data_IF_387194886818
#
_entry.id   IF_387194886818
#
_cell.length_a   1.000
_cell.length_b   1.000
_cell.length_c   1.000
_cell.angle_alpha   90.00
_cell.angle_beta   90.00
_cell.angle_gamma   90.00
#
_symmetry.space_group_name_H-M   'P 1'
#
loop_
_entity.id
_entity.type
_entity.pdbx_description
1 polymer ?
#
# COMPACT_ATOMS: atom_id res chain seq x y z
N UNK A 1 16.65 6.66 -8.08
CA UNK A 1 17.39 5.19 -7.49
C UNK A 1 15.84 5.33 -5.92
N UNK A 2 15.78 4.40 -6.03
CA UNK A 2 14.96 4.00 -4.61
C UNK A 2 15.98 4.22 -3.70
N UNK A 3 15.52 5.10 -2.40
CA UNK A 3 16.33 5.68 -1.38
C UNK A 3 15.91 4.66 -0.72
N UNK A 4 17.32 4.51 0.46
CA UNK A 4 17.34 3.84 1.43
C UNK A 4 16.22 3.84 2.26
N UNK A 5 15.40 5.02 2.70
CA UNK A 5 14.17 4.83 3.24
C UNK A 5 12.74 4.23 2.56
N UNK A 6 12.32 4.78 1.95
CA UNK A 6 11.75 4.03 0.68
C UNK A 6 11.91 2.16 1.05
N UNK A 7 12.86 1.97 0.72
CA UNK A 7 13.08 0.22 0.57
C UNK A 7 12.75 -0.21 1.91
N UNK A 8 13.25 0.63 3.11
CA UNK A 8 13.26 -0.21 4.76
C UNK A 8 11.77 0.08 4.75
N UNK A 9 10.77 0.89 4.65
CA UNK A 9 9.71 0.60 4.85
C UNK A 9 8.70 -0.13 3.86
N UNK A 10 9.46 0.02 2.56
CA UNK A 10 8.45 -1.38 1.93
C UNK A 10 9.04 -2.46 2.68
N UNK A 11 10.49 -3.12 3.28
CA UNK A 11 10.60 -4.07 4.02
C UNK A 11 9.40 -4.41 5.18
N UNK A 12 9.35 -3.11 6.39
CA UNK A 12 8.84 -3.56 7.20
C UNK A 12 7.40 -3.58 7.23
N UNK A 13 6.70 -3.13 6.07
CA UNK A 13 5.69 -3.18 5.70
C UNK A 13 5.28 -5.20 5.06
N UNK A 14 6.19 -5.37 4.23
CA UNK A 14 5.95 -6.73 4.21
C UNK A 14 6.10 -7.41 4.90
N UNK A 15 6.72 -7.44 5.94
CA UNK A 15 7.20 -8.48 7.46
C UNK A 15 6.12 -7.77 8.23
N UNK A 16 5.44 -7.27 8.43
CA UNK A 16 4.21 -6.76 9.11
C UNK A 16 2.99 -7.51 8.98
N UNK A 17 3.30 -7.73 7.55
CA UNK A 17 1.99 -8.24 6.69
C UNK A 17 2.26 -9.76 6.68
N UNK A 18 3.35 -10.34 6.58
CA UNK A 18 3.94 -11.38 6.90
C UNK A 18 3.93 -12.42 7.93
N UNK A 19 3.72 -11.69 9.25
CA UNK A 19 3.87 -12.31 10.42
C UNK A 19 2.50 -12.71 10.44
N UNK A 20 1.16 -11.80 9.97
CA UNK A 20 -0.16 -11.77 10.17
C UNK A 20 -0.81 -12.58 8.84
N UNK A 21 0.18 -13.08 7.87
CA UNK A 21 -0.41 -13.52 6.73
C UNK A 21 -1.24 -14.84 6.95
N UNK A 22 -0.97 -15.69 7.76
CA UNK A 22 -1.72 -16.87 8.36
C UNK A 22 -3.31 -16.86 8.57
N UNK A 23 -3.34 -15.65 9.57
CA UNK A 23 -4.33 -15.42 11.12
C UNK A 23 -5.57 -14.85 9.53
N UNK A 24 -4.73 -13.46 8.65
CA UNK A 24 -5.64 -12.73 7.51
C UNK A 24 -6.00 -13.57 6.06
N UNK A 25 -5.19 -14.69 6.10
CA UNK A 25 -5.06 -15.17 4.85
C UNK A 25 -4.65 -14.49 3.66
N UNK A 26 -3.83 -12.99 4.25
CA UNK A 26 -3.50 -12.22 2.64
C UNK A 26 -2.11 -12.50 2.88
N UNK A 27 -1.44 -11.65 1.44
CA UNK A 27 0.09 -11.52 1.26
C UNK A 27 0.07 -10.20 0.94
N UNK A 28 1.09 -9.81 1.54
CA UNK A 28 1.65 -8.55 0.79
C UNK A 28 2.53 -8.66 -0.51
N UNK A 29 2.66 -8.30 -1.54
CA UNK A 29 3.51 -8.60 -2.41
C UNK A 29 3.76 -7.38 -2.64
N UNK A 30 5.61 -6.92 -2.89
CA UNK A 30 5.73 -5.94 -3.61
C UNK A 30 5.87 -5.79 -5.06
N UNK A 31 5.60 -4.89 -5.66
CA UNK A 31 5.86 -4.11 -7.13
C UNK A 31 4.68 -5.01 -8.37
N UNK A 32 3.82 -5.63 -7.47
CA UNK A 32 3.12 -6.68 -8.35
C UNK A 32 1.93 -5.77 -9.60
N UNK A 33 2.15 -6.16 -10.38
CA UNK A 33 1.29 -5.67 -11.07
C UNK A 33 -0.44 -5.45 -11.65
N UNK A 34 -0.95 -4.35 -11.43
CA UNK A 34 -1.96 -4.19 -10.99
C UNK A 34 -3.10 -3.73 -12.35
N UNK A 35 -3.45 -4.40 -13.06
CA UNK A 35 -4.63 -3.85 -14.43
C UNK A 35 -5.21 -2.65 -14.01
N UNK A 36 -5.16 -1.15 -13.96
CA UNK A 36 -5.64 -0.42 -13.74
C UNK A 36 -7.09 0.24 -14.56
N UNK A 37 -6.50 -0.04 -15.95
CA UNK A 37 -7.48 -0.05 -17.47
C UNK A 37 -7.21 -0.95 -18.50
N UNK A 38 -8.09 -1.10 -19.49
CA UNK A 38 -7.58 -2.27 -20.52
C UNK A 38 -6.49 -1.87 -21.12
N UNK A 39 -5.83 -0.88 -21.03
CA UNK A 39 -4.37 -0.39 -22.02
C UNK A 39 -3.06 -0.43 -20.80
N UNK A 40 -3.25 0.25 -19.51
CA UNK A 40 -2.74 0.94 -18.52
C UNK A 40 -2.17 -0.04 -16.50
N UNK A 41 -1.04 -0.45 -16.88
CA UNK A 41 -0.87 -0.92 -15.50
C UNK A 41 -0.08 0.09 -14.73
N UNK A 42 -0.92 -0.42 -13.16
CA UNK A 42 0.27 0.10 -12.23
C UNK A 42 0.89 -0.52 -11.29
N UNK A 43 2.36 -0.04 -11.02
CA UNK A 43 2.52 -0.90 -10.04
C UNK A 43 3.25 -0.32 -8.92
N UNK A 44 1.60 -0.45 -7.77
CA UNK A 44 1.68 0.36 -5.96
C UNK A 44 2.99 -0.94 -5.65
N UNK A 45 3.99 -0.08 -4.90
CA UNK A 45 4.88 -0.34 -4.07
C UNK A 45 5.01 -1.72 -3.20
N UNK A 46 3.64 -1.77 -2.54
CA UNK A 46 2.96 -2.57 -2.10
C UNK A 46 1.38 -3.21 -2.29
N UNK A 47 0.93 -4.31 -2.73
CA UNK A 47 -0.13 -4.73 -2.99
C UNK A 47 -0.94 -6.23 -2.08
N UNK A 48 -1.67 -5.38 -1.59
CA UNK A 48 -2.12 -6.45 -0.26
C UNK A 48 -3.38 -7.57 -1.12
N UNK A 49 -2.97 -8.55 -1.35
CA UNK A 49 -4.27 -9.83 -1.85
C UNK A 49 -4.57 -10.64 -1.13
N UNK A 50 -5.57 -11.38 -1.67
CA UNK A 50 -6.28 -12.34 -0.84
C UNK A 50 -5.14 -14.11 -1.85
N UNK A 51 -5.13 -14.90 -0.89
CA UNK A 51 -4.26 -15.68 -0.89
C UNK A 51 -4.37 -16.86 -1.82
N UNK A 52 -5.73 -16.94 -2.64
CA UNK A 52 -6.70 -17.15 -3.46
C UNK A 52 -5.92 -16.90 -4.96
N UNK A 53 -5.96 -15.86 -4.87
CA UNK A 53 -6.08 -14.31 -5.77
C UNK A 53 -4.67 -14.61 -6.89
N UNK A 54 -3.40 -15.28 -5.72
CA UNK A 54 -1.91 -15.26 -6.29
C UNK A 54 -1.67 -16.26 -7.46
N UNK A 55 -2.73 -16.97 -8.44
CA UNK A 55 -2.60 -17.78 -9.40
C UNK A 55 -1.98 -17.11 -10.57
N UNK A 56 -2.23 -15.68 -11.01
CA UNK A 56 -1.90 -14.85 -11.79
C UNK A 56 -0.81 -13.70 -12.03
N UNK A 57 0.39 -13.96 -12.84
CA UNK A 57 0.93 -12.68 -12.44
C UNK A 57 0.75 -10.96 -13.02
N UNK A 58 -0.71 -11.23 -12.95
CA UNK A 58 -1.05 -9.86 -13.66
C UNK A 58 -2.21 -9.71 -12.50
N UNK A 59 -2.64 -8.76 -11.61
CA UNK A 59 -4.02 -8.74 -11.17
C UNK A 59 -4.78 -7.94 -12.04
N UNK A 60 -6.10 -8.32 -12.09
CA UNK A 60 -6.94 -7.74 -12.71
C UNK A 60 -8.28 -7.60 -12.24
N UNK A 61 -8.59 -7.77 -10.83
CA UNK A 61 -9.69 -7.70 -9.64
C UNK A 61 -8.77 -6.98 -8.75
N UNK A 62 -9.92 -6.11 -8.13
CA UNK A 62 -9.21 -4.93 -7.40
C UNK A 62 -8.76 -6.00 -6.31
N UNK A 63 -7.50 -5.43 -5.53
CA UNK A 63 -6.37 -6.10 -4.32
C UNK A 63 -7.27 -5.28 -3.16
N UNK A 64 -7.25 -5.86 -1.93
CA UNK A 64 -7.71 -5.42 -0.83
C UNK A 64 -7.24 -3.96 0.10
N UNK A 65 -5.68 -3.88 -0.50
CA UNK A 65 -5.33 -2.91 -0.52
C UNK A 65 -3.73 -2.83 -1.44
N UNK A 66 -4.04 -1.61 -1.60
CA UNK A 66 -2.43 -0.71 -2.40
C UNK A 66 -1.78 0.10 -1.33
N UNK A 67 -0.52 -0.06 -1.16
CA UNK A 67 0.29 1.31 -0.13
C UNK A 67 1.80 2.02 -1.07
N UNK A 68 1.01 3.49 -1.34
CA UNK A 68 2.38 3.89 -2.26
C UNK A 68 3.43 4.50 -0.99
N UNK A 69 4.54 4.52 -1.34
CA UNK A 69 5.50 5.08 -0.31
C UNK A 69 6.00 5.90 -1.23
N UNK A 70 5.62 7.32 -0.09
CA UNK A 70 6.38 8.62 -0.78
C UNK A 70 7.82 8.68 -0.91
N UNK A 71 8.37 9.10 -2.12
CA UNK A 71 9.91 9.60 -2.08
C UNK A 71 10.38 10.87 -2.37
N UNK A 72 11.10 11.14 -2.04
CA UNK A 72 11.13 12.80 -2.18
C UNK A 72 11.40 13.48 -3.89
N UNK A 73 11.68 12.74 -4.49
CA UNK A 73 11.80 12.85 -5.91
C UNK A 73 10.35 12.66 -6.47
N UNK A 74 9.49 12.30 -5.92
CA UNK A 74 7.85 11.72 -6.53
C UNK A 74 7.12 13.15 -6.94
N UNK A 75 6.89 13.16 -8.15
CA UNK A 75 5.80 14.41 -8.55
C UNK A 75 4.21 14.15 -7.94
N UNK A 76 3.88 14.81 -7.38
CA UNK A 76 2.43 15.17 -7.21
C UNK A 76 1.57 14.78 -7.87
N UNK A 77 1.51 15.33 -9.33
CA UNK A 77 0.69 15.16 -10.49
C UNK A 77 0.81 13.55 -10.46
N UNK A 78 2.05 13.20 -11.11
CA UNK A 78 1.75 11.39 -10.88
C UNK A 78 1.23 10.75 -10.17
N UNK A 79 1.62 11.06 -8.95
CA UNK A 79 0.99 9.97 -7.43
C UNK A 79 -0.78 10.50 -7.64
N UNK A 80 -1.06 11.54 -7.98
CA UNK A 80 -2.75 11.93 -8.01
C UNK A 80 -3.43 11.26 -8.81
N UNK A 81 -2.43 11.23 -10.26
CA UNK A 81 -3.07 10.50 -11.40
C UNK A 81 -3.25 9.12 -11.70
N UNK A 82 -1.98 8.26 -10.45
CA UNK A 82 -1.94 7.02 -9.90
C UNK A 82 -3.08 6.91 -9.02
N UNK A 83 -3.19 7.41 -7.77
CA UNK A 83 -4.12 7.33 -6.60
C UNK A 83 -5.65 7.15 -7.14
N UNK A 84 -5.94 7.97 -8.40
CA UNK A 84 -7.36 8.19 -8.89
C UNK A 84 -7.66 6.54 -9.89
N UNK A 85 -6.51 6.31 -10.63
CA UNK A 85 -6.87 5.00 -11.37
C UNK A 85 -6.92 3.73 -10.45
N UNK A 86 -6.34 3.91 -9.23
CA UNK A 86 -6.50 3.03 -8.09
C UNK A 86 -8.21 3.12 -7.76
N UNK A 87 -8.50 4.18 -7.47
CA UNK A 87 -10.13 4.49 -6.94
C UNK A 87 -10.44 3.98 -8.41
N UNK A 88 -10.57 4.08 -9.34
CA UNK A 88 -11.05 3.95 -10.79
C UNK A 88 -11.17 2.50 -10.71
N UNK A 89 -10.43 1.83 -10.59
CA UNK A 89 -10.28 0.35 -10.18
C UNK A 89 -10.66 -0.29 -8.54
N UNK A 90 -11.57 0.45 -8.07
CA UNK A 90 -12.56 0.29 -6.91
C UNK A 90 -11.69 -0.40 -6.02
N UNK A 91 -10.19 -0.44 -5.47
CA UNK A 91 -9.68 -1.07 -4.59
C UNK A 91 -10.52 -0.08 -3.26
N UNK A 92 -10.51 -0.47 -2.01
CA UNK A 92 -10.98 -0.44 -0.70
C UNK A 92 -9.89 0.56 0.39
N UNK A 93 -9.01 0.17 -0.26
CA UNK A 93 -7.22 0.65 0.61
C UNK A 93 -6.88 1.26 -0.07
N UNK A 94 -6.39 2.51 -0.21
CA UNK A 94 -5.52 3.04 -0.80
C UNK A 94 -4.59 4.21 -0.48
N UNK A 95 -3.94 3.32 0.58
CA UNK A 95 -2.50 3.96 1.42
C UNK A 95 -1.32 5.28 0.88
N UNK A 96 -1.39 5.85 1.06
CA UNK A 96 0.14 7.15 1.05
C UNK A 96 0.49 7.04 1.99
N UNK A 97 1.77 6.21 2.32
CA UNK A 97 3.14 6.44 3.49
C UNK A 97 3.87 7.98 2.94
N UNK A 98 3.82 8.53 3.71
CA UNK A 98 5.06 9.86 3.98
C UNK A 98 6.19 9.38 5.01
N UNK A 99 7.28 8.96 5.01
CA UNK A 99 8.20 8.89 5.88
C UNK A 99 8.46 10.18 6.46
N UNK A 100 8.96 11.28 5.55
CA UNK A 100 9.43 12.46 6.18
C UNK A 100 8.56 13.39 6.22
N UNK A 101 6.36 13.23 5.62
CA UNK A 101 5.61 13.57 6.22
C UNK A 101 5.56 14.11 7.43
N UNK A 102 4.59 15.19 7.40
CA UNK A 102 3.98 15.55 9.34
C UNK A 102 3.39 14.45 9.67
N UNK A 103 2.67 13.77 8.78
CA UNK A 103 1.56 12.45 9.14
C UNK A 103 2.55 11.40 8.41
N UNK A 104 2.29 10.08 9.29
CA UNK A 104 2.83 9.18 8.44
C UNK A 104 2.44 8.16 7.42
N UNK A 105 0.86 8.89 7.04
CA UNK A 105 0.16 8.08 6.23
C UNK A 105 -1.07 8.88 5.80
N UNK A 106 -1.46 8.23 4.99
CA UNK A 106 -2.90 9.24 4.57
C UNK A 106 -3.79 7.99 3.40
N UNK A 107 -5.18 8.36 4.05
CA UNK A 107 -6.31 7.08 2.94
C UNK A 107 -6.47 8.20 2.03
N UNK A 108 -6.22 7.86 0.80
CA UNK A 108 -7.05 8.18 -0.56
C UNK A 108 -8.65 7.71 -0.76
N UNK A 109 -9.38 8.87 -0.59
CA UNK A 109 -10.57 9.20 -0.72
C UNK A 109 -11.59 9.94 -1.69
N UNK A 110 -12.11 9.80 -2.61
CA UNK A 110 -12.84 11.06 -3.64
C UNK A 110 -12.18 11.88 -3.55
N UNK A 111 -11.08 11.49 -4.30
CA UNK A 111 -10.03 12.58 -4.84
C UNK A 111 -9.11 13.66 -3.64
N UNK A 112 -9.05 13.23 -2.63
CA UNK A 112 -8.78 13.59 -1.56
C UNK A 112 -7.71 12.71 -0.89
N UNK A 113 -6.63 12.82 -0.10
CA UNK A 113 -5.47 12.66 0.73
C UNK A 113 -5.95 13.31 2.36
N UNK A 114 -6.47 12.16 2.76
CA UNK A 114 -7.34 12.53 4.34
C UNK A 114 -6.31 11.98 5.32
N UNK A 115 -5.78 12.70 5.76
CA UNK A 115 -4.65 12.26 7.28
C UNK A 115 -5.99 11.75 8.27
N UNK A 116 -4.80 10.30 9.10
CA UNK A 116 -5.34 9.16 9.60
C UNK A 116 -4.37 9.69 10.96
N UNK A 117 -5.18 9.80 12.24
CA UNK A 117 -4.36 10.39 13.25
C UNK A 117 -4.45 9.29 14.35
N UNK A 118 -4.62 7.94 13.72
CA UNK A 118 -4.56 7.09 15.08
C UNK A 118 -3.63 6.06 14.42
N UNK A 119 -2.87 4.98 15.51
CA UNK A 119 -1.93 4.37 15.33
C UNK A 119 -2.30 3.39 14.83
N UNK A 120 -3.55 2.91 14.61
CA UNK A 120 -4.49 1.90 13.72
C UNK A 120 -5.46 2.19 12.71
N UNK A 121 -4.53 1.37 11.29
CA UNK A 121 -5.18 1.82 10.50
C UNK A 121 -6.42 0.42 10.17
N UNK A 122 -7.79 0.30 10.18
CA UNK A 122 -8.42 -1.07 9.59
C UNK A 122 -8.50 -0.92 8.32
N UNK A 123 -8.68 -2.34 7.48
CA UNK A 123 -8.48 -2.13 6.33
C UNK A 123 -10.02 -2.35 6.44
N UNK A 124 -10.95 -1.89 5.31
CA UNK A 124 -11.95 -2.26 4.46
C UNK A 124 -12.18 -3.78 3.65
N UNK A 125 -13.39 -4.09 4.39
CA UNK A 125 -13.77 -5.73 3.84
C UNK A 125 -12.64 -6.27 3.99
N UNK A 126 -11.74 -6.77 5.34
CA UNK A 126 -10.86 -7.56 5.98
C UNK A 126 -10.68 -7.10 6.99
N UNK A 127 -10.75 -8.47 8.23
CA UNK A 127 -10.53 -7.99 9.57
C UNK A 127 -8.62 -7.52 9.74
N UNK A 128 -7.98 -7.37 8.85
CA UNK A 128 -6.52 -6.83 8.70
C UNK A 128 -6.48 -5.52 8.84
N UNK A 129 -5.25 -5.18 9.62
CA UNK A 129 -4.92 -4.18 10.23
C UNK A 129 -3.53 -3.38 10.13
N UNK A 130 -3.12 -2.02 9.98
CA UNK A 130 -2.52 -1.82 10.37
C UNK A 130 -1.49 -1.30 11.51
N UNK A 131 -0.81 -1.58 12.40
CA UNK A 131 -0.45 -0.47 13.48
C UNK A 131 1.08 0.05 13.23
N UNK A 132 1.00 1.44 13.22
CA UNK A 132 2.27 1.76 12.45
C UNK A 132 3.34 2.20 13.35
N UNK A 133 2.86 2.14 14.80
CA UNK A 133 4.11 1.56 15.90
C UNK A 133 4.74 0.62 15.52
N UNK A 134 4.46 -0.57 15.55
CA UNK A 134 4.73 -2.00 15.77
C UNK A 134 5.41 -2.05 14.07
N UNK A 135 4.95 -1.24 12.81
CA UNK A 135 5.55 -1.19 11.84
C UNK A 135 6.85 -0.03 11.95
N UNK A 136 6.98 0.62 12.67
CA UNK A 136 8.11 1.65 12.68
C UNK A 136 8.94 0.91 13.42
N UNK A 137 8.65 0.09 14.44
CA UNK A 137 9.66 -0.68 15.64
C UNK A 137 10.63 -1.39 14.54
N UNK A 138 10.06 -2.23 13.50
CA UNK A 138 10.74 -2.77 12.50
C UNK A 138 12.26 -1.84 11.73
N UNK A 139 11.93 -0.78 11.09
CA UNK A 139 13.10 -0.56 10.76
C UNK A 139 14.18 0.16 11.40
N UNK A 140 14.02 -0.17 12.75
CA UNK A 140 15.09 0.23 13.81
C UNK A 140 16.00 -1.41 13.72
N UNK A 141 15.53 -2.06 13.28
CA UNK A 141 15.98 -3.68 13.42
C UNK A 141 16.55 -4.64 12.42
N UNK A 142 16.19 -3.40 11.07
CA UNK A 142 16.87 -3.72 9.19
C UNK A 142 18.25 -2.88 9.38
#
# INVERSE_FOLDING_TARGET
>A
MEDQEHSAWQEALILWFGSHRKEWQLRARPKLRVNVSAEHYQIPDITLVRNEELQDQILTRPPIAVFEILSPDDRVSRLFEKLEQYKRMEIPNIILVEPAGARLHRKYVDGELIPCNEDILRLDRTEAFVNWKDVEALLASS
#
